data_IF_398924505174
#
_entry.id   IF_398924505174
#
_cell.length_a   1.000
_cell.length_b   1.000
_cell.length_c   1.000
_cell.angle_alpha   90.00
_cell.angle_beta   90.00
_cell.angle_gamma   90.00
#
_symmetry.space_group_name_H-M   'P 1'
#
loop_
_entity.id
_entity.type
_entity.pdbx_description
1 polymer ?
#
# COMPACT_ATOMS: atom_id res chain seq x y z
N UNK A 1 14.38 -8.47 -12.32
CA UNK A 1 14.55 -9.07 -13.29
C UNK A 1 15.88 -8.68 -13.66
N UNK A 2 17.15 -9.53 -13.34
CA UNK A 2 18.16 -9.39 -14.48
C UNK A 2 17.93 -9.84 -15.55
N UNK A 3 18.67 -9.76 -16.67
CA UNK A 3 18.51 -10.20 -18.14
C UNK A 3 19.72 -9.70 -18.94
N UNK A 4 19.68 -10.41 -20.39
CA UNK A 4 20.79 -10.36 -21.11
C UNK A 4 21.49 -8.98 -21.21
N UNK A 5 20.20 -7.68 -21.50
CA UNK A 5 20.93 -6.61 -21.25
C UNK A 5 21.32 -6.14 -20.29
N UNK A 6 21.17 -5.95 -19.22
CA UNK A 6 21.72 -5.87 -17.91
C UNK A 6 22.99 -6.35 -18.18
N UNK A 7 23.40 -8.33 -18.46
CA UNK A 7 25.01 -8.13 -18.22
C UNK A 7 25.79 -7.89 -19.26
N UNK A 8 25.13 -7.41 -20.48
CA UNK A 8 25.76 -6.64 -21.62
C UNK A 8 26.21 -5.20 -21.32
N UNK A 9 25.41 -4.62 -20.64
CA UNK A 9 25.51 -3.22 -19.82
C UNK A 9 26.67 -3.13 -18.83
N UNK A 10 26.85 -4.25 -17.39
CA UNK A 10 27.84 -4.81 -16.89
C UNK A 10 29.14 -4.96 -17.41
N UNK A 11 28.72 -5.87 -18.63
CA UNK A 11 30.38 -6.31 -18.94
C UNK A 11 31.30 -4.89 -19.80
N UNK A 12 30.53 -4.15 -20.50
CA UNK A 12 30.88 -2.54 -20.86
C UNK A 12 31.12 -1.72 -19.51
N UNK A 13 30.73 -1.97 -18.72
CA UNK A 13 31.32 -0.91 -17.34
C UNK A 13 32.20 -1.90 -16.77
N UNK A 14 32.70 -2.83 -16.63
CA UNK A 14 34.11 -3.40 -16.21
C UNK A 14 34.93 -3.26 -17.33
N UNK A 15 34.81 -2.91 -18.60
CA UNK A 15 36.02 -2.53 -19.02
C UNK A 15 36.07 -1.70 -19.59
N UNK A 16 35.49 -0.12 -18.52
CA UNK A 16 36.20 0.69 -18.31
C UNK A 16 37.10 0.84 -17.12
N UNK A 17 37.31 -0.13 -16.50
CA UNK A 17 38.52 0.13 -15.03
C UNK A 17 38.54 -1.35 -15.21
N UNK A 18 38.99 -1.38 -13.72
CA UNK A 18 39.74 -2.90 -13.27
C UNK A 18 38.57 -3.31 -11.77
N UNK A 19 38.19 -2.50 -11.11
CA UNK A 19 37.29 -2.82 -10.24
C UNK A 19 35.67 -1.90 -10.35
N UNK A 20 34.64 -3.44 -10.50
CA UNK A 20 33.16 -3.01 -10.86
C UNK A 20 32.26 -2.50 -9.40
N UNK A 21 31.59 -1.81 -9.07
CA UNK A 21 31.22 -1.65 -7.82
C UNK A 21 29.55 -1.77 -8.95
N UNK A 22 28.61 -2.38 -8.46
CA UNK A 22 27.11 -2.06 -8.74
C UNK A 22 26.36 -2.06 -8.04
N UNK A 23 25.08 -1.45 -8.16
CA UNK A 23 24.75 -0.24 -7.21
C UNK A 23 23.34 -1.19 -7.32
N UNK A 24 22.33 -1.91 -6.60
CA UNK A 24 20.87 -2.69 -6.86
C UNK A 24 20.08 -1.88 -5.55
N UNK A 25 19.03 -1.10 -6.73
CA UNK A 25 17.72 -0.42 -5.90
C UNK A 25 17.21 -1.49 -4.96
N UNK A 26 16.81 -0.80 -3.54
CA UNK A 26 16.27 -1.38 -2.92
C UNK A 26 14.80 -1.53 -3.31
N UNK A 27 13.62 -2.46 -3.04
CA UNK A 27 12.19 -2.27 -3.20
C UNK A 27 11.46 -1.44 -2.59
N UNK A 28 11.69 -0.32 -1.67
CA UNK A 28 11.31 0.84 -0.88
C UNK A 28 11.25 1.73 -2.24
N UNK A 29 13.01 1.92 -2.61
CA UNK A 29 13.12 3.05 -3.39
C UNK A 29 12.54 3.02 -5.38
N UNK A 30 12.99 1.47 -5.92
CA UNK A 30 11.77 1.41 -6.92
C UNK A 30 10.23 1.46 -6.88
N UNK A 31 9.99 1.00 -5.43
CA UNK A 31 8.41 1.84 -5.47
C UNK A 31 8.21 3.22 -5.30
N UNK A 32 8.79 4.10 -4.73
CA UNK A 32 9.38 5.52 -4.45
C UNK A 32 9.21 6.07 -5.83
N UNK A 33 9.82 5.39 -7.18
CA UNK A 33 10.04 6.23 -8.42
C UNK A 33 8.68 5.27 -9.39
N UNK A 34 7.46 4.76 -8.90
CA UNK A 34 6.67 4.27 -9.62
C UNK A 34 7.07 3.40 -9.74
N UNK A 35 8.42 2.63 -10.05
CA UNK A 35 9.15 0.70 -10.84
C UNK A 35 8.03 -0.13 -9.60
N UNK A 36 6.82 -0.42 -9.80
CA UNK A 36 6.12 -1.18 -9.09
C UNK A 36 6.39 -2.45 -10.00
N UNK A 37 6.84 -2.51 -11.02
CA UNK A 37 7.13 -4.08 -12.15
C UNK A 37 8.27 -4.53 -11.43
N UNK A 38 8.98 -4.53 -10.34
CA UNK A 38 9.74 -5.62 -9.39
C UNK A 38 9.63 -6.20 -8.79
N UNK A 39 9.08 -7.99 -9.15
CA UNK A 39 8.85 -8.21 -8.51
C UNK A 39 9.56 -9.57 -7.83
N UNK A 40 10.63 -9.64 -8.11
CA UNK A 40 12.19 -10.31 -7.28
C UNK A 40 12.79 -9.21 -6.42
N UNK A 41 12.70 -10.10 -5.07
CA UNK A 41 13.30 -9.29 -4.12
C UNK A 41 14.38 -8.92 -4.03
N UNK A 42 14.61 -7.24 -3.34
CA UNK A 42 16.25 -6.92 -3.55
C UNK A 42 17.45 -8.07 -3.06
N UNK A 43 17.23 -9.21 -2.21
CA UNK A 43 17.71 -10.18 -1.83
C UNK A 43 18.54 -10.83 -3.14
N UNK A 44 17.08 -11.74 -3.91
CA UNK A 44 17.66 -12.74 -5.22
C UNK A 44 18.05 -11.44 -6.03
N UNK A 45 17.86 -10.22 -6.56
CA UNK A 45 18.82 -9.77 -6.96
C UNK A 45 19.85 -9.03 -7.15
N UNK A 46 20.56 -8.68 -5.79
CA UNK A 46 21.86 -8.50 -5.10
C UNK A 46 22.21 -10.58 -5.15
N UNK A 47 22.47 -11.09 -4.83
CA UNK A 47 22.78 -12.95 -5.09
C UNK A 47 22.88 -13.14 -6.63
N UNK A 48 21.61 -12.45 -7.48
CA UNK A 48 22.23 -12.74 -9.28
C UNK A 48 23.62 -11.56 -9.90
N UNK A 49 23.30 -10.47 -9.35
CA UNK A 49 24.57 -9.87 -9.28
C UNK A 49 26.12 -10.32 -8.62
N UNK A 50 25.99 -10.41 -7.19
CA UNK A 50 27.07 -11.15 -7.05
C UNK A 50 27.50 -12.18 -7.17
N UNK A 51 26.66 -13.37 -8.41
CA UNK A 51 27.03 -14.56 -9.04
C UNK A 51 27.94 -14.21 -10.46
N UNK A 52 27.92 -12.97 -10.36
CA UNK A 52 29.02 -12.61 -11.75
C UNK A 52 30.11 -12.37 -11.48
N UNK A 53 31.00 -13.28 -12.25
CA UNK A 53 32.33 -13.46 -12.00
C UNK A 53 32.80 -11.67 -12.45
N UNK A 54 32.49 -10.81 -13.02
CA UNK A 54 32.75 -9.42 -13.59
C UNK A 54 32.23 -8.36 -12.69
N UNK A 55 31.78 -8.91 -11.33
CA UNK A 55 31.42 -7.95 -10.60
C UNK A 55 32.12 -8.14 -8.97
N UNK A 56 32.94 -7.00 -8.65
CA UNK A 56 33.45 -7.11 -7.12
C UNK A 56 32.93 -6.47 -6.59
N UNK A 57 32.23 -6.20 -6.53
CA UNK A 57 30.60 -5.34 -5.49
C UNK A 57 29.47 -4.79 -6.02
N UNK A 58 28.28 -5.50 -4.87
CA UNK A 58 26.88 -5.19 -4.74
C UNK A 58 27.16 -4.18 -3.88
N UNK A 59 26.01 -2.80 -4.12
CA UNK A 59 26.23 -2.20 -2.76
C UNK A 59 24.34 -1.98 -2.57
N UNK A 60 23.77 -1.90 -2.04
CA UNK A 60 22.18 -1.22 -2.02
C UNK A 60 21.65 0.33 -2.01
N UNK A 61 21.31 0.83 -2.79
CA UNK A 61 20.59 2.02 -2.94
C UNK A 61 19.18 2.14 -2.52
N UNK A 62 19.15 2.78 -1.36
CA UNK A 62 17.81 3.34 -0.99
C UNK A 62 17.01 4.79 -0.91
N UNK A 63 17.92 5.50 -1.59
CA UNK A 63 17.69 7.11 -1.86
C UNK A 63 17.99 7.39 -2.50
N UNK A 64 17.79 8.77 -3.30
CA UNK A 64 18.02 9.81 -4.46
C UNK A 64 19.51 10.37 -3.75
N UNK A 65 19.97 10.49 -2.74
CA UNK A 65 21.01 11.18 -2.60
C UNK A 65 22.18 10.26 -2.06
N UNK A 66 21.95 9.23 -2.08
CA UNK A 66 22.72 8.04 -1.68
C UNK A 66 24.40 8.08 -3.04
N UNK A 67 24.03 8.30 -4.29
CA UNK A 67 24.88 7.95 -4.97
C UNK A 67 25.92 9.05 -5.00
N UNK A 68 25.85 10.22 -4.71
CA UNK A 68 26.77 11.41 -4.76
C UNK A 68 27.38 10.83 -3.20
N UNK A 69 26.90 10.77 -2.39
CA UNK A 69 27.56 9.86 -0.99
C UNK A 69 28.42 8.55 -1.44
N UNK A 70 27.58 7.77 -1.91
CA UNK A 70 28.71 6.16 -2.75
C UNK A 70 29.90 6.78 -3.45
N UNK A 71 29.83 7.57 -4.43
CA UNK A 71 31.10 8.35 -5.22
C UNK A 71 31.81 8.36 -4.58
N UNK A 72 31.68 9.63 -3.54
CA UNK A 72 32.70 9.85 -2.46
C UNK A 72 33.66 8.76 -1.81
N UNK A 73 32.53 7.98 -1.15
CA UNK A 73 33.11 7.02 -0.17
C UNK A 73 33.81 5.88 -0.70
N UNK A 74 33.28 5.26 -1.69
CA UNK A 74 34.11 4.37 -2.60
C UNK A 74 35.16 4.91 -3.48
N UNK A 75 35.19 5.94 -3.44
CA UNK A 75 36.08 6.70 -4.43
C UNK A 75 36.30 6.09 -6.11
N UNK A 76 34.96 7.00 -6.59
CA UNK A 76 34.84 6.41 -7.96
C UNK A 76 35.31 7.22 -8.77
N UNK A 77 35.92 6.59 -9.96
CA UNK A 77 36.39 7.27 -10.97
C UNK A 77 35.49 7.44 -12.23
N UNK A 78 34.57 6.54 -12.14
CA UNK A 78 33.72 6.40 -13.44
C UNK A 78 32.25 5.82 -13.27
N UNK A 79 30.95 7.07 -13.05
CA UNK A 79 29.96 6.42 -13.09
C UNK A 79 28.76 6.22 -14.42
N UNK A 80 29.49 4.63 -14.69
CA UNK A 80 28.66 4.01 -15.59
C UNK A 80 26.88 3.91 -15.93
N UNK A 81 26.40 4.31 -16.80
CA UNK A 81 24.81 3.62 -16.77
C UNK A 81 24.20 3.84 -18.52
N UNK A 82 22.95 3.02 -18.82
CA UNK A 82 22.89 3.23 -19.73
C UNK A 82 22.27 4.91 -20.33
N UNK A 83 22.65 4.57 -21.98
CA UNK A 83 22.15 5.90 -22.43
C UNK A 83 21.06 6.47 -22.59
N UNK A 84 19.86 5.77 -21.91
CA UNK A 84 18.72 6.14 -21.79
C UNK A 84 18.63 7.10 -20.64
N UNK A 85 19.24 7.76 -19.96
CA UNK A 85 19.52 8.76 -18.62
C UNK A 85 20.72 9.25 -18.92
N UNK A 86 20.65 10.13 -20.52
CA UNK A 86 21.62 11.03 -20.73
C UNK A 86 21.40 12.05 -20.62
N UNK A 87 22.33 13.03 -19.75
CA UNK A 87 21.74 14.60 -19.11
C UNK A 87 21.34 14.38 -17.68
N UNK A 88 20.30 13.40 -17.08
CA UNK A 88 20.41 12.89 -15.45
C UNK A 88 20.95 12.93 -14.68
N UNK A 89 22.12 12.18 -14.75
CA UNK A 89 23.17 12.25 -14.08
C UNK A 89 24.40 13.03 -14.18
N UNK A 90 24.33 14.39 -14.68
CA UNK A 90 25.56 14.91 -15.08
C UNK A 90 26.05 15.74 -13.63
N UNK A 91 24.73 15.89 -12.96
CA UNK A 91 25.25 16.49 -11.67
C UNK A 91 26.19 15.90 -10.21
N UNK A 92 26.81 14.21 -11.15
CA UNK A 92 27.87 13.32 -10.50
C UNK A 92 28.80 14.03 -10.62
N UNK A 93 28.83 14.44 -12.01
CA UNK A 93 30.65 15.40 -12.68
C UNK A 93 31.17 16.09 -11.84
N UNK A 94 30.45 16.43 -10.79
CA UNK A 94 31.19 17.19 -9.26
C UNK A 94 32.13 16.03 -8.80
N UNK A 95 31.86 14.57 -8.45
CA UNK A 95 32.00 13.44 -7.80
C UNK A 95 32.85 12.56 -8.51
N UNK A 96 32.91 12.49 -10.00
CA UNK A 96 33.17 10.92 -10.55
C UNK A 96 32.60 11.65 -11.96
N UNK A 97 33.51 11.10 -12.75
CA UNK A 97 32.88 10.76 -14.53
C UNK A 97 32.24 10.44 -15.26
N UNK A 98 30.88 10.61 -15.81
CA UNK A 98 29.96 10.31 -15.96
C UNK A 98 30.05 10.03 -17.56
N UNK A 99 29.45 8.63 -17.48
CA UNK A 99 30.16 7.55 -18.60
C UNK A 99 28.64 7.10 -19.21
N UNK A 100 27.85 7.50 -20.54
CA UNK A 100 26.81 6.54 -21.03
C UNK A 100 26.74 5.46 -21.83
N UNK A 101 26.64 4.72 -21.83
CA UNK A 101 26.97 3.35 -22.44
C UNK A 101 25.56 2.88 -23.51
N UNK A 102 25.54 2.96 -23.99
CA UNK A 102 24.69 2.23 -25.55
C UNK A 102 23.41 0.91 -24.70
N UNK A 103 22.83 1.66 -24.84
CA UNK A 103 21.77 0.28 -24.60
C UNK A 103 21.71 -1.29 -25.14
N UNK A 104 21.25 -2.78 -25.10
CA UNK A 104 21.26 -3.47 -25.48
C UNK A 104 19.87 -3.36 -26.61
N UNK A 105 19.76 -3.16 -27.85
CA UNK A 105 17.95 -3.09 -29.01
C UNK A 105 17.66 -4.20 -29.07
N UNK A 106 16.76 -4.66 -28.42
CA UNK A 106 15.65 -5.32 -28.96
C UNK A 106 15.55 -6.05 -27.37
N UNK A 107 16.08 -5.92 -26.34
CA UNK A 107 15.63 -6.42 -25.26
C UNK A 107 15.09 -5.35 -24.06
N UNK A 108 13.83 -6.00 -23.90
CA UNK A 108 13.06 -4.34 -23.16
C UNK A 108 12.74 -5.66 -22.14
N UNK A 109 12.66 -4.91 -20.65
CA UNK A 109 12.75 -5.57 -19.58
C UNK A 109 10.84 -5.74 -19.35
N UNK A 110 10.12 -4.96 -20.12
CA UNK A 110 8.50 -4.69 -20.08
C UNK A 110 8.20 -6.17 -21.03
N UNK A 111 9.02 -6.47 -21.77
CA UNK A 111 8.47 -7.73 -22.79
C UNK A 111 8.75 -8.43 -22.19
N UNK A 112 9.95 -8.90 -21.84
CA UNK A 112 10.42 -10.31 -20.80
C UNK A 112 9.63 -10.36 -19.69
N UNK A 113 8.79 -9.39 -19.05
CA UNK A 113 8.26 -9.84 -17.61
C UNK A 113 6.83 -9.95 -18.30
N UNK A 114 6.16 -9.87 -19.38
CA UNK A 114 5.06 -10.19 -19.76
C UNK A 114 4.86 -11.93 -19.89
N UNK A 115 5.73 -12.27 -20.92
CA UNK A 115 6.46 -13.60 -21.37
C UNK A 115 6.61 -14.53 -20.09
N UNK A 116 7.22 -14.10 -18.81
CA UNK A 116 7.00 -14.66 -17.41
C UNK A 116 6.75 -15.00 -16.54
N UNK A 117 5.26 -13.97 -16.65
CA UNK A 117 4.18 -14.26 -15.72
C UNK A 117 2.42 -14.39 -16.28
N UNK A 118 1.74 -15.05 -15.91
CA UNK A 118 0.34 -15.21 -16.08
C UNK A 118 -0.58 -13.91 -16.13
N UNK A 119 -1.22 -13.95 -16.94
CA UNK A 119 -2.20 -12.62 -16.48
C UNK A 119 -2.81 -12.79 -15.60
N UNK A 120 -3.04 -12.16 -14.67
CA UNK A 120 -4.27 -11.99 -13.66
C UNK A 120 -5.45 -11.44 -13.97
N UNK A 121 -6.40 -12.19 -14.46
CA UNK A 121 -7.58 -11.61 -14.71
C UNK A 121 -9.11 -11.41 -13.43
N UNK A 122 -8.72 -10.13 -13.22
CA UNK A 122 -9.00 -9.34 -11.94
C UNK A 122 -10.90 -8.96 -12.28
N UNK A 123 -11.83 -9.43 -11.72
CA UNK A 123 -13.38 -8.50 -11.47
C UNK A 123 -13.54 -8.18 -10.24
N UNK A 124 -14.34 -7.24 -10.76
CA UNK A 124 -14.62 -5.88 -9.86
C UNK A 124 -15.91 -6.39 -9.41
N UNK A 125 -16.12 -5.97 -8.10
CA UNK A 125 -17.97 -6.59 -7.42
C UNK A 125 -18.11 -5.00 -6.62
N UNK A 126 -18.94 -4.87 -6.90
CA UNK A 126 -20.17 -3.81 -6.76
C UNK A 126 -19.83 -2.32 -7.49
N UNK A 127 -20.80 -1.34 -7.43
CA UNK A 127 -20.46 -0.36 -7.45
C UNK A 127 -20.11 1.11 -6.70
N UNK A 128 -19.31 0.53 -5.85
CA UNK A 128 -18.97 1.53 -4.85
C UNK A 128 -18.50 2.83 -5.30
N UNK A 129 -17.73 3.75 -4.35
CA UNK A 129 -17.25 4.55 -4.42
C UNK A 129 -15.78 4.53 -5.43
N UNK A 130 -15.15 3.42 -5.10
CA UNK A 130 -13.59 3.62 -5.22
C UNK A 130 -13.44 2.79 -6.66
N UNK A 131 -14.45 1.82 -6.94
CA UNK A 131 -14.43 1.10 -8.09
C UNK A 131 -14.34 1.13 -9.56
N UNK A 132 -14.28 3.29 -9.66
CA UNK A 132 -14.30 3.56 -10.79
C UNK A 132 -12.77 3.84 -10.93
N UNK A 133 -11.84 4.60 -10.43
CA UNK A 133 -10.25 4.80 -9.56
C UNK A 133 -9.88 3.76 -9.67
N UNK A 134 -10.14 2.35 -9.26
CA UNK A 134 -9.83 0.85 -9.06
C UNK A 134 -9.21 0.39 -10.98
N UNK A 135 -10.57 0.99 -11.24
CA UNK A 135 -10.48 0.03 -12.63
C UNK A 135 -9.51 1.11 -13.59
N UNK A 136 -9.36 2.75 -13.23
CA UNK A 136 -8.69 3.36 -14.12
C UNK A 136 -7.05 3.40 -13.80
N UNK A 137 -6.50 3.07 -11.98
CA UNK A 137 -5.70 2.40 -11.66
C UNK A 137 -5.29 1.29 -12.13
N UNK A 138 -5.55 -0.14 -12.13
CA UNK A 138 -5.61 -1.14 -12.51
C UNK A 138 -4.79 -1.10 -13.54
N UNK A 139 -5.67 -0.62 -14.83
CA UNK A 139 -4.55 -0.49 -16.43
C UNK A 139 -3.25 0.16 -15.98
N UNK A 140 -2.72 0.24 -15.43
CA UNK A 140 -1.07 0.99 -15.20
C UNK A 140 -0.31 -0.48 -13.88
N UNK A 141 -0.80 -1.30 -14.09
CA UNK A 141 -0.35 -2.76 -12.95
C UNK A 141 -0.21 -3.78 -14.39
N UNK A 142 1.22 -3.83 -14.47
CA UNK A 142 1.37 -4.94 -15.63
C UNK A 142 1.03 -6.26 -15.32
N UNK A 143 0.71 -6.85 -15.89
CA UNK A 143 0.19 -8.52 -16.04
C UNK A 143 -1.20 -8.62 -15.48
N UNK A 144 -1.83 -7.35 -15.69
CA UNK A 144 -3.19 -7.15 -14.58
C UNK A 144 -4.12 -7.10 -15.88
N UNK A 145 -5.63 -7.28 -15.53
CA UNK A 145 -6.54 -7.34 -16.12
C UNK A 145 -7.66 -7.42 -16.16
N UNK A 146 -8.81 -5.68 -15.57
CA UNK A 146 -9.78 -5.71 -15.18
C UNK A 146 -10.64 -5.69 -16.73
N UNK A 147 -11.91 -6.57 -17.01
CA UNK A 147 -12.50 -6.55 -17.70
C UNK A 147 -14.09 -6.35 -17.70
N UNK A 148 -14.41 -7.70 -16.09
CA UNK A 148 -15.69 -7.80 -15.57
C UNK A 148 -16.26 -7.38 -14.35
N UNK A 149 -17.58 -7.01 -14.30
CA UNK A 149 -18.03 -6.46 -13.01
C UNK A 149 -19.16 -6.88 -12.68
N UNK A 150 -19.67 -7.38 -11.64
CA UNK A 150 -20.61 -7.53 -10.86
C UNK A 150 -21.55 -6.39 -10.55
N UNK A 151 -22.71 -6.55 -10.33
CA UNK A 151 -23.41 -5.76 -9.31
C UNK A 151 -24.71 -6.49 -9.89
N UNK A 152 -25.66 -6.87 -8.50
CA UNK A 152 -27.00 -7.05 -8.61
C UNK A 152 -27.80 -6.21 -8.99
N UNK A 153 -27.69 -4.52 -8.89
CA UNK A 153 -28.47 -3.93 -9.54
C UNK A 153 -28.04 -3.87 -11.17
N UNK A 154 -29.13 -4.48 -11.48
CA UNK A 154 -28.92 -4.43 -13.78
C UNK A 154 -28.90 -2.62 -14.02
N UNK A 155 -29.87 -1.71 -13.43
CA UNK A 155 -29.88 -1.03 -13.99
C UNK A 155 -28.83 0.12 -14.15
N UNK A 156 -27.97 0.24 -12.74
CA UNK A 156 -26.74 0.88 -12.25
C UNK A 156 -25.38 0.26 -13.14
N UNK A 157 -25.75 -1.13 -13.02
CA UNK A 157 -24.64 -1.89 -13.90
C UNK A 157 -24.72 -1.88 -15.34
N UNK A 158 -25.65 -1.61 -16.34
CA UNK A 158 -26.30 -1.06 -17.63
C UNK A 158 -25.49 0.21 -17.77
N UNK A 159 -25.84 1.39 -16.95
CA UNK A 159 -25.12 2.27 -16.75
C UNK A 159 -23.51 2.76 -16.53
N UNK A 160 -23.40 1.99 -15.96
CA UNK A 160 -21.70 1.79 -15.42
C UNK A 160 -21.01 1.16 -17.10
N UNK A 161 -21.29 -0.32 -17.52
CA UNK A 161 -20.87 -0.91 -18.28
C UNK A 161 -20.66 -0.02 -19.48
N UNK A 162 -21.87 0.51 -20.30
CA UNK A 162 -21.72 1.38 -21.38
C UNK A 162 -20.67 2.76 -21.62
N UNK A 163 -20.25 3.38 -20.05
CA UNK A 163 -19.79 4.41 -19.73
C UNK A 163 -18.19 4.05 -19.51
N UNK A 164 -17.81 2.46 -19.35
CA UNK A 164 -16.59 2.25 -19.26
C UNK A 164 -16.14 1.14 -20.18
N UNK A 165 -14.81 1.44 -21.15
CA UNK A 165 -14.14 0.82 -22.40
C UNK A 165 -13.60 -0.39 -21.86
N UNK A 166 -13.22 0.10 -20.36
CA UNK A 166 -12.26 -1.21 -19.76
C UNK A 166 -13.02 -2.76 -19.35
N UNK A 167 -14.30 -1.99 -18.96
CA UNK A 167 -15.31 -3.02 -18.47
C UNK A 167 -16.16 -3.78 -19.59
N UNK A 168 -15.79 -5.25 -20.11
CA UNK A 168 -16.74 -5.44 -21.43
C UNK A 168 -17.77 -6.69 -20.94
N UNK A 169 -17.87 -6.87 -19.87
CA UNK A 169 -18.87 -7.81 -19.46
C UNK A 169 -19.14 -7.67 -17.84
N UNK A 170 -21.15 -7.10 -18.09
CA UNK A 170 -21.63 -6.71 -16.45
C UNK A 170 -21.89 -8.45 -16.36
N UNK A 171 -22.04 -8.78 -15.31
CA UNK A 171 -22.98 -9.44 -14.43
C UNK A 171 -23.29 -9.24 -13.28
N UNK A 172 -25.00 -9.68 -13.37
CA UNK A 172 -26.04 -9.64 -12.21
C UNK A 172 -26.02 -10.89 -10.89
N UNK A 173 -25.40 -12.35 -11.73
CA UNK A 173 -25.43 -13.47 -10.79
C UNK A 173 -23.70 -13.22 -10.35
N UNK A 174 -23.87 -13.73 -9.11
CA UNK A 174 -22.42 -14.18 -8.41
C UNK A 174 -21.27 -15.05 -8.89
N UNK A 175 -22.48 -15.87 -8.45
CA UNK A 175 -22.12 -17.76 -8.87
C UNK A 175 -21.49 -17.70 -10.42
N UNK A 176 -22.32 -16.75 -11.20
CA UNK A 176 -21.61 -17.31 -12.57
C UNK A 176 -20.80 -16.05 -12.87
N UNK A 177 -20.37 -14.94 -12.14
CA UNK A 177 -19.33 -14.12 -12.33
C UNK A 177 -18.09 -14.94 -11.69
N UNK A 178 -18.08 -15.51 -10.61
CA UNK A 178 -17.27 -16.51 -9.75
C UNK A 178 -16.71 -17.74 -10.88
N UNK A 179 -17.70 -18.02 -11.55
CA UNK A 179 -17.31 -19.26 -12.37
C UNK A 179 -16.52 -18.94 -13.97
N UNK A 180 -16.71 -17.61 -14.18
CA UNK A 180 -16.01 -16.97 -15.22
C UNK A 180 -14.22 -17.52 -14.84
N UNK A 181 -13.65 -17.24 -16.51
CA UNK A 181 -12.00 -16.88 -16.08
C UNK A 181 -11.00 -16.52 -15.12
N UNK A 182 -11.76 -15.27 -14.40
CA UNK A 182 -11.24 -14.60 -13.07
C UNK A 182 -10.22 -15.43 -12.21
N UNK A 183 -9.55 -15.19 -11.96
CA UNK A 183 -8.73 -15.82 -10.61
C UNK A 183 -8.53 -14.55 -9.23
N UNK A 184 -9.09 -13.61 -9.48
CA UNK A 184 -9.08 -12.11 -8.03
C UNK A 184 -10.28 -11.83 -8.48
N UNK A 185 -10.58 -10.87 -7.38
CA UNK A 185 -11.70 -10.25 -7.11
C UNK A 185 -11.15 -9.23 -6.30
N UNK A 186 -11.93 -7.39 -6.70
CA UNK A 186 -11.80 -6.65 -5.94
C UNK A 186 -12.89 -6.37 -5.21
N UNK A 187 -13.59 -6.41 -4.39
CA UNK A 187 -15.31 -5.60 -3.79
C UNK A 187 -14.94 -4.83 -3.12
N UNK A 188 -15.74 -3.87 -3.70
CA UNK A 188 -16.41 -2.44 -3.15
C UNK A 188 -17.35 -2.23 -3.03
N UNK A 189 -18.24 -2.60 -2.24
CA UNK A 189 -19.86 -3.04 -1.81
C UNK A 189 -20.60 -2.23 -0.49
N UNK A 190 -21.55 -2.33 -0.02
CA UNK A 190 -22.05 -2.01 1.08
C UNK A 190 -21.12 -2.81 2.19
N UNK A 191 -20.80 -2.37 3.73
CA UNK A 191 -20.31 -3.41 4.71
C UNK A 191 -21.09 -4.61 4.63
N UNK A 192 -22.37 -4.27 4.78
CA UNK A 192 -23.21 -5.60 5.28
C UNK A 192 -22.53 -6.53 4.16
N UNK A 193 -22.89 -6.45 3.26
CA UNK A 193 -22.25 -7.58 1.55
C UNK A 193 -20.96 -7.83 1.98
N UNK A 194 -19.64 -7.54 2.55
CA UNK A 194 -18.13 -7.90 2.61
C UNK A 194 -18.20 -8.93 2.98
N UNK A 195 -18.75 -9.62 3.91
CA UNK A 195 -18.66 -10.93 4.80
C UNK A 195 -18.99 -11.92 3.61
N UNK A 196 -20.19 -12.32 2.88
CA UNK A 196 -21.07 -13.33 2.18
C UNK A 196 -20.68 -13.13 0.70
N UNK A 197 -19.75 -12.20 0.32
CA UNK A 197 -18.93 -11.87 -0.68
C UNK A 197 -17.88 -12.42 -0.72
N UNK A 198 -16.86 -12.12 -0.14
CA UNK A 198 -15.23 -12.61 0.23
C UNK A 198 -15.75 -14.04 0.90
N UNK A 199 -16.42 -14.49 1.49
CA UNK A 199 -16.52 -16.09 2.22
C UNK A 199 -17.16 -17.22 0.88
N UNK A 200 -17.83 -16.13 -0.20
CA UNK A 200 -18.10 -17.12 -1.52
C UNK A 200 -17.36 -16.95 -2.61
N UNK A 201 -16.20 -16.05 -2.64
CA UNK A 201 -15.17 -15.73 -3.40
C UNK A 201 -14.08 -17.08 -3.43
N UNK A 202 -14.09 -16.61 -1.46
CA UNK A 202 -12.80 -17.21 -1.09
C UNK A 202 -12.67 -19.10 -1.51
N UNK A 203 -14.51 -19.66 -0.99
CA UNK A 203 -14.54 -20.99 -1.92
C UNK A 203 -14.25 -21.18 -2.69
N UNK A 204 -14.88 -20.32 -3.66
CA UNK A 204 -14.78 -20.77 -5.73
C UNK A 204 -13.41 -20.07 -5.41
N UNK A 205 -12.16 -20.19 -4.91
CA UNK A 205 -10.42 -20.39 -4.75
C UNK A 205 -10.25 -19.05 -5.63
N UNK A 206 -11.03 -18.05 -5.40
CA UNK A 206 -10.57 -16.28 -5.92
C UNK A 206 -9.46 -15.88 -4.62
N UNK A 207 -8.61 -15.37 -5.29
CA UNK A 207 -7.71 -13.90 -4.19
C UNK A 207 -8.80 -12.64 -4.12
N UNK A 208 -9.04 -12.50 -2.97
CA UNK A 208 -9.52 -11.23 -2.49
C UNK A 208 -8.92 -10.07 -2.13
N UNK A 209 -9.48 -8.57 -2.77
CA UNK A 209 -9.00 -7.04 -1.98
C UNK A 209 -10.04 -6.91 -2.17
N UNK A 210 -10.54 -6.30 -0.75
CA UNK A 210 -12.02 -6.15 -0.29
C UNK A 210 -11.04 -4.41 0.55
N UNK A 211 -12.40 -3.99 0.22
CA UNK A 211 -12.38 -2.45 0.94
C UNK A 211 -12.60 -2.68 2.18
N UNK A 212 -12.63 -1.97 3.45
CA UNK A 212 -12.09 -2.17 4.70
C UNK A 212 -13.18 -1.36 5.22
N UNK A 213 -13.97 -2.48 6.54
CA UNK A 213 -13.99 -3.32 6.78
C UNK A 213 -13.91 -4.43 6.41
N UNK A 214 -13.51 -5.60 6.41
CA UNK A 214 -13.42 -6.61 5.72
C UNK A 214 -15.12 -7.74 6.36
N UNK A 215 -15.00 -7.53 7.83
CA UNK A 215 -16.16 -7.71 8.60
C UNK A 215 -16.83 -6.87 9.53
N UNK A 216 -18.29 -7.29 10.17
CA UNK A 216 -18.71 -6.40 11.01
C UNK A 216 -18.77 -6.85 12.13
N UNK A 217 -18.43 -8.61 12.31
CA UNK A 217 -18.02 -8.94 13.67
C UNK A 217 -16.54 -9.44 13.87
N UNK A 218 -15.70 -10.03 15.12
CA UNK A 218 -14.45 -10.77 14.97
C UNK A 218 -14.75 -12.35 14.74
N UNK A 219 -15.68 -12.86 15.03
CA UNK A 219 -15.88 -14.55 14.32
C UNK A 219 -15.68 -13.97 12.80
N UNK A 220 -16.50 -13.54 12.57
CA UNK A 220 -16.38 -13.02 11.00
C UNK A 220 -14.83 -13.37 10.37
N UNK A 221 -14.26 -12.15 10.96
CA UNK A 221 -13.45 -11.63 10.53
C UNK A 221 -12.17 -13.02 10.49
N UNK A 222 -12.69 -13.70 11.84
CA UNK A 222 -11.14 -14.87 11.76
C UNK A 222 -11.74 -15.72 10.76
N UNK A 223 -13.11 -15.87 10.94
CA UNK A 223 -13.76 -17.09 9.74
C UNK A 223 -13.37 -17.11 8.10
N UNK A 224 -13.16 -15.69 7.44
CA UNK A 224 -12.21 -15.22 6.78
C UNK A 224 -10.99 -15.41 6.28
N UNK A 225 -10.00 -15.18 7.78
CA UNK A 225 -8.96 -15.09 7.40
C UNK A 225 -8.23 -16.44 7.45
N UNK A 226 -9.12 -17.26 8.23
CA UNK A 226 -8.98 -18.77 8.30
C UNK A 226 -9.12 -19.64 6.77
N UNK A 227 -10.29 -19.58 6.61
CA UNK A 227 -10.81 -19.84 5.13
C UNK A 227 -9.97 -19.45 4.04
N UNK A 228 -9.10 -18.34 3.93
CA UNK A 228 -8.37 -17.74 2.94
C UNK A 228 -7.03 -18.83 3.13
N UNK A 229 -6.70 -18.82 4.53
CA UNK A 229 -5.31 -19.68 4.78
C UNK A 229 -5.84 -21.48 3.98
N UNK A 230 -6.81 -22.06 4.60
CA UNK A 230 -7.34 -22.91 3.85
C UNK A 230 -7.41 -23.36 2.62
N UNK A 231 -8.01 -22.58 1.52
CA UNK A 231 -8.14 -22.65 0.27
C UNK A 231 -6.63 -21.94 -0.30
N UNK A 232 -5.79 -21.85 0.46
CA UNK A 232 -4.62 -21.25 -0.27
C UNK A 232 -4.75 -20.16 -1.12
N UNK A 233 -5.64 -19.13 -0.87
CA UNK A 233 -5.52 -17.98 -1.60
C UNK A 233 -5.26 -16.60 -0.29
N UNK A 234 -5.20 -15.37 -1.29
CA UNK A 234 -5.24 -13.85 -0.70
C UNK A 234 -6.12 -13.62 -0.42
N UNK A 235 -6.53 -13.30 0.94
CA UNK A 235 -6.96 -11.70 1.86
C UNK A 235 -6.25 -10.88 1.95
N UNK A 236 -6.89 -9.64 1.17
CA UNK A 236 -5.80 -7.90 2.01
C UNK A 236 -7.09 -7.22 1.85
N UNK A 237 -7.36 -6.47 3.03
CA UNK A 237 -7.71 -5.46 3.12
C UNK A 237 -7.24 -4.31 2.26
N UNK A 238 -8.46 -3.50 1.55
CA UNK A 238 -7.82 -2.37 0.26
C UNK A 238 -7.60 -1.11 1.53
N UNK A 239 -6.63 -1.01 2.17
CA UNK A 239 -6.22 -0.10 2.77
C UNK A 239 -4.69 0.74 2.20
N UNK A 240 -5.01 2.02 0.91
CA UNK A 240 -4.11 2.20 0.21
C UNK A 240 -2.33 2.84 1.17
N UNK A 241 -3.18 3.45 2.25
CA UNK A 241 -2.30 3.88 3.01
C UNK A 241 -0.98 3.20 3.56
N UNK A 242 -1.34 2.03 3.48
CA UNK A 242 -0.54 0.94 4.03
C UNK A 242 0.51 0.45 3.02
N UNK A 243 0.46 0.68 1.77
CA UNK A 243 1.20 0.47 0.88
C UNK A 243 1.89 1.40 0.10
N UNK A 244 2.22 3.37 0.80
CA UNK A 244 2.27 3.80 -0.02
C UNK A 244 3.82 4.10 0.39
N UNK A 245 4.85 4.41 -0.56
CA UNK A 245 6.08 4.81 -0.41
C UNK A 245 6.83 5.28 1.22
N UNK A 246 5.81 7.16 0.96
CA UNK A 246 6.39 7.40 2.06
C UNK A 246 6.05 6.84 3.53
N UNK A 247 4.86 6.10 3.31
CA UNK A 247 4.51 5.25 4.71
C UNK A 247 4.86 4.04 5.29
N UNK A 248 5.86 3.42 4.33
CA UNK A 248 6.74 2.25 4.53
C UNK A 248 8.45 2.68 4.92
N UNK A 249 8.71 4.11 4.05
CA UNK A 249 9.30 4.86 4.57
C UNK A 249 9.60 5.04 6.16
N UNK A 250 8.80 5.62 6.50
CA UNK A 250 8.08 6.08 7.97
C UNK A 250 8.66 5.02 9.20
N UNK A 251 7.92 3.65 8.42
CA UNK A 251 8.25 2.49 9.47
C UNK A 251 9.26 1.98 9.33
N UNK A 252 10.09 2.40 8.26
CA UNK A 252 11.57 1.79 8.40
C UNK A 252 12.14 2.74 9.08
N UNK A 253 12.22 3.96 9.34
CA UNK A 253 13.18 4.97 9.89
C UNK A 253 12.58 4.96 11.57
N UNK A 254 11.25 4.63 12.34
CA UNK A 254 11.05 4.64 13.21
C UNK A 254 11.33 2.85 14.01
N UNK A 255 11.83 2.37 12.95
CA UNK A 255 12.29 0.78 13.57
C UNK A 255 13.46 1.06 13.87
N UNK A 256 14.39 1.94 13.17
CA UNK A 256 15.95 2.09 13.15
C UNK A 256 16.40 2.96 14.46
N UNK A 257 14.99 3.25 14.98
CA UNK A 257 14.90 4.06 16.51
C UNK A 257 15.20 5.39 16.32
N UNK A 258 15.11 6.53 15.43
CA UNK A 258 15.27 7.62 14.79
C UNK A 258 14.39 8.73 15.65
N UNK A 259 13.47 8.24 16.34
CA UNK A 259 13.09 8.93 17.59
C UNK A 259 13.41 8.80 19.05
N UNK A 260 14.02 7.26 18.74
CA UNK A 260 13.58 6.60 20.09
C UNK A 260 12.18 5.89 20.39
N UNK A 261 12.32 5.40 21.69
CA UNK A 261 11.20 4.94 22.19
C UNK A 261 10.15 5.99 21.45
N UNK A 262 8.53 5.33 20.58
CA UNK A 262 7.75 5.80 20.96
C UNK A 262 6.56 5.78 21.90
N UNK A 263 6.12 6.73 22.58
CA UNK A 263 4.96 6.65 23.57
C UNK A 263 3.47 7.36 23.18
N UNK A 264 3.31 7.76 21.70
CA UNK A 264 2.30 8.23 21.54
C UNK A 264 1.80 8.23 19.60
N UNK A 265 0.88 8.24 19.44
CA UNK A 265 0.46 8.14 17.82
C UNK A 265 -0.93 9.03 18.21
N UNK A 266 -0.87 9.90 18.05
CA UNK A 266 -2.05 10.86 17.03
C UNK A 266 -2.34 10.92 15.38
N UNK A 267 -3.50 10.48 15.18
CA UNK A 267 -3.71 10.64 13.82
C UNK A 267 -5.39 10.90 13.77
N UNK A 268 -5.40 12.17 13.16
CA UNK A 268 -6.66 12.84 12.54
C UNK A 268 -7.60 12.93 11.51
N UNK A 269 -8.17 11.76 10.94
CA UNK A 269 -9.18 11.14 9.77
C UNK A 269 -10.76 12.45 10.26
N UNK A 270 -10.24 13.36 9.33
CA UNK A 270 -12.34 13.77 9.04
C UNK A 270 -12.19 14.68 7.91
N UNK A 271 -13.52 14.78 7.59
CA UNK A 271 -14.03 14.90 6.84
C UNK A 271 -15.65 15.47 6.69
N UNK A 272 -16.05 16.61 5.59
CA UNK A 272 -17.72 17.24 5.77
C UNK A 272 -18.13 15.78 4.27
N UNK A 273 -18.47 15.18 5.01
CA UNK A 273 -19.87 14.29 3.48
C UNK A 273 -20.89 14.79 3.37
N UNK A 274 -21.74 15.73 4.39
CA UNK A 274 -23.02 15.89 3.68
C UNK A 274 -22.80 17.27 2.61
N UNK A 275 -21.46 17.66 2.60
CA UNK A 275 -20.97 18.86 1.74
C UNK A 275 -21.00 18.10 0.31
N UNK A 276 -20.82 16.49 0.34
CA UNK A 276 -20.82 16.13 -0.78
C UNK A 276 -21.47 15.36 -1.51
N UNK A 277 -22.88 15.55 -0.93
CA UNK A 277 -24.14 14.93 -1.59
C UNK A 277 -23.81 13.06 -1.33
N UNK A 278 -23.49 12.40 -0.18
CA UNK A 278 -23.09 11.14 0.14
C UNK A 278 -24.51 10.74 0.61
N UNK A 279 -25.17 9.55 0.15
CA UNK A 279 -26.06 8.87 0.47
C UNK A 279 -26.52 8.63 2.09
N UNK A 280 -27.55 9.13 2.35
CA UNK A 280 -27.83 8.73 3.90
C UNK A 280 -27.62 7.53 4.47
N UNK A 281 -27.85 6.41 3.42
CA UNK A 281 -27.46 5.11 3.88
C UNK A 281 -25.86 5.42 4.34
N UNK A 282 -25.13 5.31 3.66
CA UNK A 282 -23.50 5.40 3.53
C UNK A 282 -23.51 6.16 4.78
N UNK A 283 -23.86 7.47 5.23
CA UNK A 283 -23.97 8.38 6.27
C UNK A 283 -24.54 7.46 7.70
N UNK A 284 -25.31 6.83 7.56
CA UNK A 284 -26.03 5.76 8.75
C UNK A 284 -25.17 4.66 9.38
N UNK A 285 -23.77 4.33 8.48
CA UNK A 285 -22.70 3.52 8.81
C UNK A 285 -21.85 4.08 10.00
N UNK A 286 -21.74 5.74 9.98
CA UNK A 286 -21.18 6.03 11.36
C UNK A 286 -19.58 6.93 10.88
N UNK A 287 -19.13 7.63 11.44
CA UNK A 287 -17.57 8.09 11.40
C UNK A 287 -16.81 6.95 11.79
N UNK A 288 -17.05 6.51 12.94
CA UNK A 288 -16.26 5.55 13.25
C UNK A 288 -15.91 4.05 11.81
N UNK A 289 -17.23 3.57 11.77
CA UNK A 289 -17.15 2.44 10.65
C UNK A 289 -16.38 3.06 9.50
N UNK A 290 -16.46 4.53 9.00
CA UNK A 290 -16.39 4.79 7.56
C UNK A 290 -14.95 5.15 8.00
N UNK A 291 -14.40 5.80 8.76
CA UNK A 291 -12.78 6.34 9.01
C UNK A 291 -12.07 5.79 9.87
N UNK A 292 -12.34 5.51 11.18
CA UNK A 292 -11.44 4.59 11.92
C UNK A 292 -9.91 3.55 11.70
N UNK A 293 -10.64 3.02 10.45
CA UNK A 293 -9.35 2.02 10.09
C UNK A 293 -8.00 2.66 9.37
N UNK A 294 -7.97 4.28 9.17
CA UNK A 294 -6.85 4.67 9.02
C UNK A 294 -5.56 5.08 9.60
N UNK A 295 -6.87 5.87 10.85
CA UNK A 295 -5.55 5.90 12.16
C UNK A 295 -5.32 4.62 12.95
N UNK A 296 -6.44 3.42 12.67
CA UNK A 296 -6.16 2.35 13.48
C UNK A 296 -4.80 1.93 12.37
N UNK A 297 -4.74 1.95 11.11
CA UNK A 297 -3.22 1.29 10.48
C UNK A 297 -2.37 1.89 11.21
N UNK A 298 -1.96 3.24 11.19
CA UNK A 298 -0.81 4.20 11.83
C UNK A 298 -0.77 3.67 13.27
N UNK A 299 -1.88 3.70 13.77
CA UNK A 299 -1.38 3.32 15.65
C UNK A 299 -0.75 1.79 15.95
N UNK A 300 -1.71 0.58 15.26
CA UNK A 300 -1.26 -0.47 15.52
C UNK A 300 -0.21 -0.98 14.42
N UNK A 301 0.64 -0.03 13.47
CA UNK A 301 1.72 -0.37 12.94
C UNK A 301 3.21 -0.06 13.98
N UNK A 302 2.54 0.95 14.41
CA UNK A 302 3.81 2.04 15.42
C UNK A 302 3.69 1.44 16.81
N UNK A 303 2.94 1.20 17.41
CA UNK A 303 2.82 1.07 18.84
C UNK A 303 2.13 -0.65 19.15
N UNK A 304 1.80 -1.24 18.15
CA UNK A 304 1.52 -2.45 18.48
C UNK A 304 0.05 -3.06 18.26
N UNK A 305 -0.55 -4.05 19.03
CA UNK A 305 -1.62 -4.53 20.11
C UNK A 305 -1.89 -3.54 20.81
N UNK A 306 -3.22 -3.30 20.86
CA UNK A 306 -4.22 -2.07 22.35
C UNK A 306 -4.31 -3.36 23.22
N UNK A 307 -4.06 -3.26 24.39
CA UNK A 307 -4.89 -3.73 25.45
C UNK A 307 -6.38 -3.05 26.02
N UNK A 308 -6.33 -1.92 26.10
CA UNK A 308 -7.76 -1.40 25.97
C UNK A 308 -8.22 -0.24 24.79
N UNK A 309 -9.12 -0.16 24.97
CA UNK A 309 -10.27 1.05 23.73
C UNK A 309 -11.31 1.61 24.61
N UNK A 310 -10.89 3.17 24.67
CA UNK A 310 -12.20 3.93 24.87
C UNK A 310 -12.45 4.91 24.08
N UNK A 311 -13.51 5.10 23.94
CA UNK A 311 -14.53 5.92 22.70
C UNK A 311 -14.99 6.71 23.18
N UNK A 312 -14.55 8.05 22.51
CA UNK A 312 -15.91 9.33 22.90
C UNK A 312 -16.75 10.34 21.80
N UNK A 313 -17.19 8.91 21.87
CA UNK A 313 -18.10 9.17 20.27
C UNK A 313 -19.38 10.38 20.41
N UNK A 314 -19.89 11.11 19.58
CA UNK A 314 -20.63 11.98 19.49
C UNK A 314 -21.67 11.61 18.26
N UNK A 315 -22.79 11.97 18.59
CA UNK A 315 -24.15 11.54 17.53
C UNK A 315 -25.20 11.46 18.02
N UNK A 316 -26.17 11.74 16.21
CA UNK A 316 -27.49 12.02 16.52
C UNK A 316 -28.04 10.73 15.76
N UNK A 317 -29.43 10.38 15.55
CA UNK A 317 -29.83 9.19 14.99
C UNK A 317 -29.46 7.90 14.79
N UNK A 318 -28.79 7.38 16.18
CA UNK A 318 -27.94 6.11 16.41
C UNK A 318 -27.20 5.44 15.36
N UNK A 319 -26.06 6.77 15.61
CA UNK A 319 -24.76 6.38 14.74
C UNK A 319 -24.03 8.09 14.80
N UNK A 320 -22.37 7.63 15.08
CA UNK A 320 -21.71 8.69 15.50
C UNK A 320 -21.64 9.73 14.36
N UNK A 321 -21.50 10.88 14.41
CA UNK A 321 -21.17 11.86 13.89
C UNK A 321 -19.27 12.21 13.69
N UNK A 322 -18.59 11.91 15.08
CA UNK A 322 -17.43 12.10 15.41
C UNK A 322 -17.09 11.14 16.29
N UNK A 323 -15.32 10.71 16.67
CA UNK A 323 -15.49 10.07 17.75
C UNK A 323 -14.08 10.16 18.05
N UNK A 324 -13.43 10.76 19.17
CA UNK A 324 -11.95 10.30 19.79
C UNK A 324 -11.76 8.81 20.24
N UNK A 325 -10.82 8.22 20.05
CA UNK A 325 -10.48 6.97 20.33
C UNK A 325 -9.22 7.21 21.18
N UNK A 326 -9.36 6.46 22.26
CA UNK A 326 -7.82 6.25 22.84
C UNK A 326 -7.43 5.15 23.38
N UNK A 327 -6.53 4.34 22.93
CA UNK A 327 -6.00 3.16 22.63
C UNK A 327 -4.31 3.07 23.59
N UNK A 328 -4.60 2.02 24.55
CA UNK A 328 -3.65 1.76 25.67
C UNK A 328 -2.86 0.73 24.95
N UNK A 329 -1.24 0.83 24.64
CA UNK A 329 -0.50 -0.20 24.33
C UNK A 329 0.50 -0.92 25.26
N UNK A 330 1.54 -1.50 24.53
CA UNK A 330 2.76 -2.33 25.50
C UNK A 330 3.47 -0.70 26.20
N UNK A 331 3.65 -1.49 27.35
CA UNK A 331 4.79 0.00 27.74
C UNK A 331 4.18 1.27 27.86
N UNK A 332 3.37 1.32 28.14
CA UNK A 332 2.38 2.21 28.47
C UNK A 332 2.26 3.68 27.51
N UNK A 333 2.43 3.34 26.06
CA UNK A 333 2.45 3.75 24.99
C UNK A 333 1.06 3.91 24.65
N UNK A 334 0.22 5.68 24.28
CA UNK A 334 -1.26 5.48 23.51
C UNK A 334 -0.96 6.12 22.41
N UNK A 335 -2.18 5.34 21.79
CA UNK A 335 -3.02 5.74 20.36
C UNK A 335 -4.12 6.79 20.57
N UNK A 336 -3.79 7.69 20.05
CA UNK A 336 -5.47 8.61 20.27
C UNK A 336 -5.17 9.04 18.40
N UNK A 337 -6.86 8.91 18.48
CA UNK A 337 -7.59 8.67 16.71
C UNK A 337 -8.57 9.88 16.85
N UNK A 338 -8.55 11.04 16.13
CA UNK A 338 -9.67 11.56 15.86
C UNK A 338 -10.79 11.21 14.52
N UNK A 339 -11.66 10.97 14.44
CA UNK A 339 -12.68 10.80 13.14
C UNK A 339 -13.86 11.66 12.98
N UNK A 340 -14.11 11.98 12.13
CA UNK A 340 -15.39 12.65 11.88
C UNK A 340 -16.16 12.91 10.21
N UNK A 341 -16.92 12.78 10.09
CA UNK A 341 -17.92 12.59 9.03
C UNK A 341 -18.73 14.16 9.19
N UNK A 342 -18.93 14.87 9.45
CA UNK A 342 -19.52 16.35 9.82
C UNK A 342 -18.74 17.34 10.80
N UNK A 343 -17.37 16.76 10.99
CA UNK A 343 -16.89 18.26 12.24
C UNK A 343 -15.44 17.88 11.23
N UNK A 344 -15.15 19.22 11.07
CA UNK A 344 -13.33 19.25 10.01
C UNK A 344 -12.28 19.54 11.03
N UNK A 345 -11.37 19.09 10.93
CA UNK A 345 -10.15 19.20 11.45
C UNK A 345 -8.91 19.10 10.90
N UNK A 346 -7.81 19.65 11.39
CA UNK A 346 -6.40 19.31 10.40
C UNK A 346 -6.56 17.85 10.12
N UNK A 347 -6.01 17.39 8.98
CA UNK A 347 -6.21 15.64 8.82
C UNK A 347 -4.67 15.34 8.84
N UNK A 348 -4.30 15.58 9.94
CA UNK A 348 -2.33 15.19 9.82
C UNK A 348 -2.18 14.60 11.29
N UNK A 349 -1.27 13.85 11.12
CA UNK A 349 -0.27 12.96 12.02
C UNK A 349 0.88 13.09 12.81
N UNK A 350 1.10 13.13 14.34
CA UNK A 350 2.15 12.97 15.12
C UNK A 350 2.54 11.69 15.87
N UNK A 351 3.86 11.42 15.47
CA UNK A 351 4.43 10.33 16.50
C UNK A 351 5.08 11.02 17.35
N UNK A 352 5.01 10.76 18.82
CA UNK A 352 5.91 11.31 19.94
C UNK A 352 6.90 10.22 20.03
N UNK A 353 8.23 10.29 20.42
CA UNK A 353 9.31 9.83 20.71
C UNK A 353 10.11 9.98 21.67
N UNK A 354 10.90 9.69 22.30
CA UNK A 354 11.62 10.26 23.92
C UNK A 354 12.75 10.89 23.13
N UNK A 355 13.24 10.78 21.61
CA UNK A 355 14.45 11.72 21.20
C UNK A 355 13.90 12.90 20.25
N UNK A 356 12.76 12.71 19.87
CA UNK A 356 12.12 13.63 19.28
C UNK A 356 10.42 13.40 18.50
N UNK A 357 10.25 13.89 17.19
CA UNK A 357 9.09 13.13 16.77
C UNK A 357 8.80 13.43 15.16
N UNK A 358 8.09 12.51 14.96
CA UNK A 358 7.38 12.91 13.32
C UNK A 358 6.28 13.87 13.19
N UNK A 359 6.23 14.55 12.32
CA UNK A 359 5.22 15.09 11.68
C UNK A 359 4.36 15.08 10.49
N UNK A 360 3.30 14.27 10.36
CA UNK A 360 2.60 14.44 8.46
C UNK A 360 1.70 15.00 8.60
N UNK A 361 1.73 16.14 7.68
CA UNK A 361 0.76 16.53 7.67
C UNK A 361 -0.20 16.30 6.52
N UNK A 362 -1.12 17.43 6.70
CA UNK A 362 -2.57 16.54 5.44
C UNK A 362 -2.62 16.32 4.54
N UNK A 363 -3.24 15.45 3.62
CA UNK A 363 -3.91 14.46 4.52
C UNK A 363 -2.92 13.68 4.88
N UNK A 364 -2.72 13.28 6.19
CA UNK A 364 -1.86 12.46 6.08
C UNK A 364 -1.55 10.78 5.60
N UNK A 365 -3.11 10.53 5.22
CA UNK A 365 -3.30 9.29 5.16
C UNK A 365 -3.15 8.85 3.74
N UNK A 366 -2.74 9.89 3.08
CA UNK A 366 -1.78 9.77 1.69
C UNK A 366 -0.67 9.85 1.84
N UNK A 367 0.23 10.55 2.97
CA UNK A 367 1.26 10.74 3.25
C UNK A 367 2.74 10.59 2.07
N UNK A 368 2.35 12.06 1.61
CA UNK A 368 3.59 11.98 0.50
C UNK A 368 4.90 12.79 1.13
N UNK A 369 4.68 13.27 2.05
CA UNK A 369 6.17 13.41 3.19
C UNK A 369 6.13 13.64 4.64
N UNK A 370 7.26 13.32 5.21
CA UNK A 370 7.02 13.29 6.57
C UNK A 370 7.92 14.31 7.26
N UNK A 371 8.02 14.59 8.49
CA UNK A 371 9.17 15.51 9.21
C UNK A 371 9.50 14.80 10.75
N UNK A 372 11.20 14.28 10.41
CA UNK A 372 11.65 14.00 11.68
C UNK A 372 11.90 15.33 12.41
N UNK A 373 11.76 15.43 13.20
CA UNK A 373 12.05 16.52 14.21
C UNK A 373 12.48 16.55 15.91
N UNK A 374 13.59 17.26 15.94
CA UNK A 374 14.73 17.09 17.20
C UNK A 374 14.55 18.58 17.85
N UNK A 375 14.62 18.95 18.96
CA UNK A 375 14.70 19.92 19.55
C UNK A 375 15.91 20.44 18.85
N UNK A 376 16.83 20.12 18.07
CA UNK A 376 18.43 20.74 17.92
C UNK A 376 17.55 20.57 15.98
N UNK A 377 17.35 21.73 15.40
CA UNK A 377 16.62 21.83 14.69
C UNK A 377 17.49 21.59 13.52
N UNK A 378 18.98 21.40 13.30
CA UNK A 378 19.99 20.88 12.36
C UNK A 378 19.54 19.25 11.89
N UNK A 379 19.66 19.20 12.94
CA UNK A 379 18.88 17.39 13.10
C UNK A 379 18.02 16.45 12.26
N UNK A 380 16.81 18.26 12.16
CA UNK A 380 15.86 17.54 11.66
C UNK A 380 15.89 17.42 10.07
N UNK A 381 14.97 16.50 9.63
CA UNK A 381 15.43 15.85 8.17
C UNK A 381 13.57 15.71 8.01
N UNK A 382 13.12 15.99 6.18
CA UNK A 382 12.18 16.00 5.58
C UNK A 382 12.52 15.03 4.97
N UNK A 383 11.58 14.01 4.63
CA UNK A 383 11.31 12.91 3.52
C UNK A 383 10.45 13.28 2.48
N UNK A 384 10.40 13.25 1.50
CA UNK A 384 9.39 13.70 0.52
C UNK A 384 9.28 12.51 -0.90
N UNK A 385 8.02 12.01 -0.97
CA UNK A 385 7.73 10.72 -1.87
C UNK A 385 7.08 11.40 -2.57
N UNK A 386 6.85 11.46 -4.45
CA UNK A 386 6.03 11.83 -4.96
C UNK A 386 5.63 9.99 -5.74
N UNK A 387 4.23 10.37 -6.14
CA UNK A 387 3.39 9.23 -6.39
C UNK A 387 2.59 9.17 -7.43
N UNK A 388 2.41 8.12 -8.15
CA UNK A 388 1.72 8.42 -9.67
C UNK A 388 0.39 8.09 -9.23
N UNK A 389 -0.73 8.94 -9.52
CA UNK A 389 -2.50 9.13 -9.73
C UNK A 389 -2.74 9.05 -8.04
N UNK A 390 -3.73 8.31 -7.50
CA UNK A 390 -4.53 8.36 -6.29
C UNK A 390 -3.93 7.61 -5.00
N UNK A 391 -3.02 6.72 -5.17
CA UNK A 391 -2.39 5.78 -4.65
C UNK A 391 -2.62 4.23 -4.95
N UNK A 392 -4.15 4.39 -5.00
CA UNK A 392 -4.41 2.90 -5.48
C UNK A 392 -3.78 2.12 -6.06
N UNK A 393 -2.78 2.43 -7.03
CA UNK A 393 -1.95 1.54 -8.13
C UNK A 393 -0.89 0.69 -7.16
N UNK A 394 0.07 1.24 -6.01
CA UNK A 394 0.56 0.55 -4.84
C UNK A 394 0.09 -0.52 -4.21
N UNK A 395 -1.22 -0.33 -4.29
CA UNK A 395 -1.85 -1.61 -3.25
C UNK A 395 -1.99 -2.40 -4.20
N UNK A 396 -2.52 -2.09 -5.87
CA UNK A 396 -3.15 -3.13 -6.71
C UNK A 396 -1.89 -3.56 -7.29
N UNK A 397 -0.56 -3.03 -6.88
CA UNK A 397 0.27 -3.92 -7.50
C UNK A 397 0.69 -4.65 -6.67
N UNK A 398 1.07 -4.39 -5.45
CA UNK A 398 1.48 -5.24 -4.17
C UNK A 398 0.62 -6.36 -4.25
N UNK A 399 -0.70 -6.50 -4.16
CA UNK A 399 -1.70 -7.61 -4.34
C UNK A 399 -1.76 -8.17 -5.74
N UNK A 400 -1.05 -8.01 -6.80
CA UNK A 400 -0.75 -8.97 -8.32
C UNK A 400 0.61 -9.42 -7.79
N UNK A 401 1.53 -8.43 -7.40
CA UNK A 401 2.95 -9.12 -7.19
C UNK A 401 2.63 -10.27 -6.13
N UNK A 402 1.95 -10.57 -5.07
CA UNK A 402 1.89 -11.84 -4.32
C UNK A 402 1.20 -12.90 -4.60
N UNK A 403 0.06 -12.71 -5.19
CA UNK A 403 -0.80 -13.70 -6.17
C UNK A 403 0.33 -14.35 -7.74
N UNK A 404 1.01 -13.56 -8.31
CA UNK A 404 2.55 -13.62 -8.88
C UNK A 404 3.23 -14.74 -8.53
N UNK A 405 3.82 -14.35 -7.05
CA UNK A 405 4.73 -15.26 -6.61
C UNK A 405 4.35 -16.04 -5.52
N UNK A 406 3.20 -16.58 -5.45
CA UNK A 406 2.81 -17.50 -4.96
C UNK A 406 2.73 -17.20 -3.55
N UNK A 407 2.86 -16.15 -3.04
CA UNK A 407 2.99 -15.65 -1.86
C UNK A 407 1.23 -14.99 -1.43
N UNK A 408 1.14 -15.32 0.14
CA UNK A 408 -0.47 -15.28 0.95
C UNK A 408 -0.82 -14.40 1.63
N UNK A 409 0.93 -13.52 1.62
CA UNK A 409 0.53 -12.80 3.14
C UNK A 409 1.59 -11.18 2.56
N UNK A 410 1.02 -10.17 2.99
CA UNK A 410 1.96 -8.87 2.71
C UNK A 410 2.56 -8.42 3.38
N UNK A 411 4.09 -8.03 3.44
CA UNK A 411 4.64 -7.63 4.78
C UNK A 411 4.32 -6.25 5.22
N UNK A 412 3.67 -5.72 4.06
CA UNK A 412 2.95 -4.07 4.19
C UNK A 412 2.03 -4.13 4.71
N UNK A 413 0.95 -5.11 4.82
CA UNK A 413 -0.27 -5.91 5.92
C UNK A 413 -0.68 -7.04 5.80
N UNK A 414 -0.37 -7.49 7.11
CA UNK A 414 -0.41 -9.02 7.53
C UNK A 414 -1.65 -8.96 8.10
N UNK A 415 -1.58 -10.44 7.95
CA UNK A 415 -3.08 -10.83 8.84
C UNK A 415 -2.92 -10.49 9.96
N UNK A 416 -2.14 -10.07 10.97
CA UNK A 416 -2.22 -9.19 12.31
C UNK A 416 -2.89 -8.09 11.85
N UNK A 417 -2.04 -7.60 11.27
CA UNK A 417 -2.32 -5.85 10.91
C UNK A 417 -3.70 -5.87 10.29
N UNK A 418 -4.25 -6.79 9.60
CA UNK A 418 -6.14 -6.64 9.33
C UNK A 418 -7.00 -6.90 10.83
N UNK A 419 -6.11 -7.88 12.04
CA UNK A 419 -7.14 -8.29 12.83
C UNK A 419 -6.83 -6.82 13.88
N UNK A 420 -5.92 -6.51 14.02
CA UNK A 420 -5.39 -4.62 14.37
C UNK A 420 -6.61 -3.70 14.15
N UNK A 421 -5.93 -3.51 12.37
CA UNK A 421 -6.96 -2.52 12.17
C UNK A 421 -8.44 -2.88 12.27
N UNK A 422 -9.37 -3.71 12.10
CA UNK A 422 -10.63 -4.07 12.58
C UNK A 422 -10.77 -4.09 13.91
N UNK A 423 -9.80 -4.44 14.89
CA UNK A 423 -10.25 -4.23 16.36
C UNK A 423 -11.08 -3.31 16.64
N UNK A 424 -10.58 -1.72 16.38
CA UNK A 424 -11.32 -0.74 16.96
C UNK A 424 -12.49 -0.13 16.40
N UNK A 425 -12.75 -0.93 15.21
CA UNK A 425 -14.37 -0.99 14.58
C UNK A 425 -14.99 -2.04 15.22
N UNK A 426 -14.71 -3.15 15.41
CA UNK A 426 -15.33 -4.15 16.11
C UNK A 426 -15.24 -4.31 17.38
N UNK A 427 -14.57 -3.39 18.50
CA UNK A 427 -15.10 -3.29 20.10
C UNK A 427 -16.01 -1.86 20.00
N UNK A 428 -15.98 -1.11 19.29
CA UNK A 428 -16.99 0.01 18.97
C UNK A 428 -18.48 -0.74 18.46
N UNK A 429 -18.84 -1.33 17.68
CA UNK A 429 -19.60 -2.02 17.09
C UNK A 429 -20.05 -2.94 18.46
N UNK A 430 -19.56 -3.81 18.84
CA UNK A 430 -20.10 -4.54 19.93
C UNK A 430 -20.13 -3.46 21.18
N UNK A 431 -19.84 -2.43 21.75
CA UNK A 431 -20.18 -1.56 22.35
C UNK A 431 -21.75 -0.67 22.62
N UNK A 432 -21.87 -0.62 20.99
CA UNK A 432 -23.11 -0.24 20.64
C UNK A 432 -24.40 -1.16 20.42
N UNK A 433 -24.11 -1.81 20.03
CA UNK A 433 -24.73 -3.00 20.40
C UNK A 433 -25.30 -3.75 21.64
N UNK A 434 -24.37 -3.31 22.51
CA UNK A 434 -25.06 -3.49 24.31
C UNK A 434 -26.02 -2.47 24.56
N UNK A 435 -25.63 -0.93 23.78
CA UNK A 435 -26.00 -0.08 24.43
C UNK A 435 -27.35 -0.24 24.05
N UNK A 436 -27.62 -0.52 22.70
CA UNK A 436 -29.08 -0.87 22.63
C UNK A 436 -29.74 -2.05 22.84
N UNK A 437 -29.44 -2.85 23.81
CA UNK A 437 -30.28 -3.61 24.38
C UNK A 437 -30.44 -5.01 23.27
N UNK A 438 -29.98 -5.24 22.60
CA UNK A 438 -29.98 -6.36 21.18
C UNK A 438 -29.03 -7.58 21.41
N UNK A 439 -28.87 -8.20 22.44
CA UNK A 439 -27.71 -8.75 22.96
C UNK A 439 -28.71 -10.39 22.64
#
# INVERSE_FOLDING_TARGET
MFHQGHLRLLKRAKALGDYLIVGVTDENYDRSRGKLNVIESTQKRVQAIEALDIVDKVIMEKHKKQKAEDMVKYDVDIFAIGDDWEGVFDYLNEYTHVEYLPRTKGISSTLLRRDNFDLIKLGVVGLGRDTKAFIDEAKHVPNLKVNRIYSPDLPALKKFTQNNESIRYGHDNYDEFLDTSIVAVYIDTALEKHYPLIKKALIAKKHVLCENPLALNKSELIELLSLAKKERVLLLSALKTAFLPAFNQLLTELNKGIIGDVKEVRATRTSLYKEKDYPDTFMAQGATNILSSYPSLLVNKILGESKDITFFDQGNEGYDVSNLIISKHKGGAVGISNVATGIKSEGDAVISGTKGYVYIPAPWWLTKQFHVRFEDENKSQTFKYEFDGCGLRYMIAEFASLIQRGKRKSSMLSPKDMIGINRVLLEYNERKFKELGKA
#
